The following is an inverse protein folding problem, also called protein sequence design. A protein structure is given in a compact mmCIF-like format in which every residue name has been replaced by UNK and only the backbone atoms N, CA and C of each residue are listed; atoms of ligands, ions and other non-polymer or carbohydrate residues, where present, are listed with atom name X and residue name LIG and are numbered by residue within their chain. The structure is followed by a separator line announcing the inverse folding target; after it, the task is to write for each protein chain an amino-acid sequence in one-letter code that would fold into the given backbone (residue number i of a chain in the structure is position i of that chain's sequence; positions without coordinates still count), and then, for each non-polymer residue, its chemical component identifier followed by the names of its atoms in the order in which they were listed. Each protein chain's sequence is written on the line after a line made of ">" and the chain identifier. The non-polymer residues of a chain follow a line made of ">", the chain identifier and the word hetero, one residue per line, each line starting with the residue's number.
data_IF_335765807467
#
_entry.id   IF_335765807467
#
_cell.length_a   1.000
_cell.length_b   1.000
_cell.length_c   1.000
_cell.angle_alpha   90.00
_cell.angle_beta   90.00
_cell.angle_gamma   90.00
#
_symmetry.space_group_name_H-M   'P 1'
#
loop_
_entity.id
_entity.type
_entity.pdbx_description
1 polymer ?
#
# COMPACT_ATOMS: atom_id res chain seq x y z
N UNK A 1 -15.05 26.38 5.30
CA UNK A 1 -15.36 25.97 3.89
C UNK A 1 -14.86 24.75 3.68
N UNK A 2 -15.10 23.67 4.06
CA UNK A 2 -14.81 22.50 4.09
C UNK A 2 -13.94 21.88 2.95
N UNK A 3 -12.74 21.23 2.67
CA UNK A 3 -11.97 21.23 1.64
C UNK A 3 -12.64 19.97 0.94
N UNK A 4 -12.33 19.96 -0.30
CA UNK A 4 -12.61 18.74 -1.07
C UNK A 4 -12.27 17.34 0.25
N UNK A 5 -13.26 16.06 -0.56
CA UNK A 5 -12.77 14.87 0.37
C UNK A 5 -11.78 14.31 0.13
N UNK A 6 -11.02 13.58 0.88
CA UNK A 6 -9.52 12.84 0.56
C UNK A 6 -9.75 11.64 0.65
N UNK A 7 -9.34 10.73 -0.21
CA UNK A 7 -8.36 9.45 -0.53
C UNK A 7 -6.90 9.90 0.07
N UNK A 8 -6.79 8.84 0.67
CA UNK A 8 -5.13 8.21 1.41
C UNK A 8 -4.69 6.77 0.90
N UNK A 9 -4.37 6.47 0.04
CA UNK A 9 -4.00 4.84 -0.31
C UNK A 9 -3.02 4.84 -0.20
N UNK A 10 -2.37 3.48 0.17
CA UNK A 10 -1.03 3.39 0.12
C UNK A 10 -0.67 2.49 -1.65
N UNK A 11 0.39 2.40 -2.06
CA UNK A 11 0.77 1.88 -3.32
C UNK A 11 1.06 0.56 -3.47
N UNK A 12 1.75 -0.22 -2.05
CA UNK A 12 2.38 -1.59 -2.37
C UNK A 12 1.33 -2.75 -1.73
N UNK A 13 0.80 -3.77 -2.39
CA UNK A 13 -0.09 -4.38 -2.58
C UNK A 13 -1.60 -4.07 -2.40
N UNK A 14 -1.63 -2.50 -2.70
CA UNK A 14 -2.86 -2.11 -2.81
C UNK A 14 -3.28 -1.24 -4.25
N UNK A 15 -1.90 -0.42 -4.79
CA UNK A 15 -2.17 -0.06 -6.16
C UNK A 15 -1.40 -1.16 -6.92
N UNK A 16 -0.66 -1.23 -6.39
CA UNK A 16 1.01 -2.27 -7.11
C UNK A 16 0.62 -3.64 -6.83
N UNK A 17 0.38 -4.57 -7.07
CA UNK A 17 1.23 -5.87 -6.37
C UNK A 17 2.78 -5.92 -6.25
N UNK A 18 2.87 -6.42 -5.03
CA UNK A 18 4.73 -6.17 -4.59
C UNK A 18 5.80 -7.26 -4.35
N UNK A 19 4.62 -8.08 -3.47
CA UNK A 19 5.08 -9.28 -3.20
C UNK A 19 5.20 -10.86 -3.93
N UNK A 20 4.49 -10.54 -4.78
CA UNK A 20 4.40 -11.60 -5.64
C UNK A 20 6.28 -11.27 -6.84
N UNK A 21 5.97 -9.69 -7.19
CA UNK A 21 6.78 -9.95 -8.01
C UNK A 21 8.46 -9.55 -7.60
N UNK A 22 8.36 -9.43 -5.42
CA UNK A 22 9.34 -9.52 -5.65
C UNK A 22 9.86 -10.90 -4.88
N UNK A 23 9.11 -11.83 -4.68
CA UNK A 23 9.36 -13.38 -4.99
C UNK A 23 9.94 -13.97 -6.19
N UNK A 24 9.13 -13.39 -7.44
CA UNK A 24 10.07 -13.68 -8.64
C UNK A 24 11.39 -13.51 -8.26
N UNK A 25 11.38 -12.23 -8.55
CA UNK A 25 13.52 -11.84 -8.22
C UNK A 25 14.01 -11.95 -7.30
N UNK A 26 13.88 -12.31 -5.90
CA UNK A 26 14.31 -13.33 -5.07
C UNK A 26 15.16 -14.64 -5.78
N UNK A 27 13.97 -15.09 -6.19
CA UNK A 27 14.62 -16.68 -6.77
C UNK A 27 15.41 -16.43 -7.97
N UNK A 28 15.04 -15.70 -8.57
CA UNK A 28 15.97 -15.46 -9.78
C UNK A 28 17.23 -14.72 -9.82
N UNK A 29 17.47 -13.90 -9.09
CA UNK A 29 19.22 -12.91 -8.97
C UNK A 29 19.89 -13.75 -7.80
N UNK A 30 18.54 -14.16 -6.49
CA UNK A 30 19.41 -14.80 -5.13
C UNK A 30 19.66 -15.87 -4.85
N UNK A 31 18.49 -16.93 -6.01
CA UNK A 31 18.33 -18.26 -5.27
C UNK A 31 17.53 -18.27 -3.88
N UNK A 32 16.69 -17.34 -3.40
CA UNK A 32 16.11 -17.45 -2.11
C UNK A 32 14.63 -17.63 -2.68
N UNK A 33 14.05 -18.38 -2.06
CA UNK A 33 12.56 -18.70 -1.94
C UNK A 33 12.09 -18.17 -0.95
N UNK A 34 10.72 -17.91 -1.32
CA UNK A 34 9.94 -16.68 -0.14
C UNK A 34 8.74 -17.23 -0.52
N UNK A 35 8.20 -17.73 1.24
CA UNK A 35 6.66 -18.51 0.88
C UNK A 35 5.92 -17.29 1.34
N UNK A 36 5.20 -16.36 0.97
CA UNK A 36 4.63 -15.32 1.68
C UNK A 36 3.28 -15.30 1.66
N UNK A 37 2.85 -16.36 1.02
CA UNK A 37 1.20 -17.57 1.38
C UNK A 37 1.31 -17.65 2.73
N UNK A 38 2.74 -17.26 4.00
CA UNK A 38 2.17 -17.57 5.36
C UNK A 38 1.58 -16.76 6.09
N UNK A 39 1.27 -15.51 5.45
CA UNK A 39 1.58 -13.77 6.06
C UNK A 39 2.64 -13.42 6.86
N UNK A 40 4.04 -14.46 6.99
CA UNK A 40 4.91 -13.78 7.42
C UNK A 40 5.42 -12.85 6.51
N UNK A 41 6.58 -11.87 6.82
CA UNK A 41 7.06 -11.65 5.58
C UNK A 41 8.91 -11.97 5.60
N UNK A 42 9.34 -11.48 7.04
CA UNK A 42 10.94 -11.44 7.30
C UNK A 42 11.23 -13.18 7.64
N UNK A 43 9.76 -14.14 8.13
CA UNK A 43 10.86 -15.45 8.46
C UNK A 43 10.08 -16.01 7.31
N UNK A 44 9.90 -15.88 6.18
CA UNK A 44 9.57 -16.38 4.85
C UNK A 44 10.54 -16.40 3.94
N UNK A 45 11.61 -16.25 3.96
CA UNK A 45 12.74 -16.31 2.90
C UNK A 45 13.92 -17.24 3.06
N UNK A 46 13.89 -18.49 2.73
CA UNK A 46 14.85 -19.15 2.80
C UNK A 46 15.83 -19.59 1.30
N UNK A 47 17.04 -19.79 1.46
CA UNK A 47 17.97 -20.36 0.67
C UNK A 47 17.65 -21.52 -0.38
N UNK A 48 17.86 -21.38 -1.19
CA UNK A 48 17.53 -22.90 -2.35
C UNK A 48 18.28 -23.43 -1.98
N UNK A 49 19.94 -23.24 -2.09
CA UNK A 49 20.92 -24.25 -1.99
C UNK A 49 20.50 -24.55 0.30
N UNK A 50 19.98 -25.56 0.42
CA UNK A 50 19.91 -26.05 1.59
C UNK A 50 19.02 -25.63 2.36
N UNK A 51 18.16 -24.99 1.70
CA UNK A 51 16.98 -24.76 2.87
C UNK A 51 17.52 -23.73 4.19
N UNK A 52 18.67 -23.17 4.40
CA UNK A 52 18.95 -22.25 5.52
C UNK A 52 17.89 -20.91 5.04
N UNK A 53 17.24 -20.58 6.48
CA UNK A 53 16.75 -19.24 6.79
C UNK A 53 17.36 -18.55 6.08
N UNK A 54 17.20 -17.24 5.51
CA UNK A 54 17.62 -15.88 5.37
C UNK A 54 17.36 -15.21 6.72
N UNK A 55 19.03 -14.78 7.06
CA UNK A 55 19.16 -13.85 8.20
C UNK A 55 18.25 -12.56 8.42
N UNK A 56 17.71 -12.12 8.91
CA UNK A 56 16.81 -11.29 8.86
C UNK A 56 17.43 -9.64 9.09
N UNK A 57 18.21 -9.66 9.31
CA UNK A 57 19.66 -8.54 8.94
C UNK A 57 19.51 -8.21 7.19
N UNK A 58 19.09 -9.31 6.40
CA UNK A 58 19.41 -9.48 5.15
C UNK A 58 18.29 -9.04 4.57
N UNK A 59 17.13 -9.58 4.77
CA UNK A 59 15.50 -9.17 4.62
C UNK A 59 15.52 -7.51 3.99
N UNK A 60 15.24 -6.55 4.78
CA UNK A 60 15.58 -5.19 4.43
C UNK A 60 16.17 -4.57 3.58
N UNK A 61 17.55 -4.91 2.83
CA UNK A 61 18.41 -4.71 2.39
C UNK A 61 18.16 -5.44 0.92
N UNK A 62 17.31 -6.89 0.76
CA UNK A 62 17.19 -7.28 -1.02
C UNK A 62 16.10 -6.42 -1.09
N UNK A 63 14.55 -6.40 0.32
CA UNK A 63 13.75 -4.77 -0.49
C UNK A 63 13.91 -3.54 -0.74
N UNK A 64 15.11 -3.21 -0.29
CA UNK A 64 15.59 -1.87 -0.86
C UNK A 64 16.55 -2.19 -2.03
N UNK A 65 16.80 -2.49 -2.52
CA UNK A 65 17.79 -3.57 -3.23
C UNK A 65 16.73 -3.53 -4.75
N UNK A 66 15.69 -4.72 -4.35
CA UNK A 66 14.00 -4.34 -5.40
C UNK A 66 13.90 -3.11 -5.87
N UNK A 67 13.42 -2.19 -4.49
CA UNK A 67 13.00 -1.04 -5.04
C UNK A 67 13.81 -0.53 -5.88
N UNK A 68 14.75 -0.62 -5.15
CA UNK A 68 15.59 0.50 -6.39
C UNK A 68 16.08 0.50 -7.76
N UNK A 69 16.28 -1.29 -8.09
CA UNK A 69 16.54 -1.79 -9.30
C UNK A 69 15.30 -2.23 -10.18
N UNK A 70 14.16 -2.99 -9.41
CA UNK A 70 13.08 -4.04 -9.98
C UNK A 70 11.65 -2.99 -9.63
N UNK A 71 11.78 -1.86 -9.17
CA UNK A 71 9.94 -1.56 -9.31
C UNK A 71 9.19 -1.61 -10.49
N UNK A 72 9.75 -1.50 -11.65
CA UNK A 72 9.39 -1.67 -13.12
C UNK A 72 8.54 -3.14 -13.04
N UNK A 73 8.90 -3.69 -12.41
CA UNK A 73 8.36 -5.47 -12.54
C UNK A 73 6.66 -5.42 -11.75
N UNK A 74 7.17 -3.82 -11.01
CA UNK A 74 5.09 -3.81 -10.58
C UNK A 74 4.75 -3.59 -11.33
N UNK A 75 3.33 -4.72 -11.06
CA UNK A 75 1.78 -4.42 -11.73
C UNK A 75 1.14 -3.96 -11.10
N UNK A 76 0.04 -3.16 -11.94
CA UNK A 76 -1.34 -2.37 -11.25
C UNK A 76 -1.72 -3.96 -10.84
N UNK A 77 -2.41 -3.53 -9.64
CA UNK A 77 -3.75 -4.27 -9.01
C UNK A 77 -4.90 -3.67 -9.90
N UNK A 78 -5.72 -5.16 -10.63
CA UNK A 78 -6.88 -4.78 -10.95
C UNK A 78 -8.06 -3.58 -11.02
N UNK A 79 -8.50 -3.00 -11.59
CA UNK A 79 -9.33 -2.12 -11.28
C UNK A 79 -8.83 -0.84 -10.48
N UNK A 80 -7.53 -0.56 -10.04
CA UNK A 80 -7.03 0.10 -9.25
C UNK A 80 -7.00 1.54 -10.30
N UNK A 81 -6.30 1.58 -11.57
CA UNK A 81 -6.68 2.68 -12.19
C UNK A 81 -7.72 3.34 -12.50
N UNK A 82 -8.81 2.53 -12.71
CA UNK A 82 -10.71 3.35 -12.38
C UNK A 82 -10.92 3.46 -11.43
N UNK A 83 -10.84 3.07 -10.44
CA UNK A 83 -10.91 3.28 -9.38
C UNK A 83 -10.70 4.69 -8.90
N UNK A 84 -8.92 5.10 -9.03
CA UNK A 84 -8.44 6.23 -8.65
C UNK A 84 -9.38 7.20 -9.55
N UNK A 85 -9.89 6.61 -10.90
CA UNK A 85 -9.85 7.80 -11.81
C UNK A 85 -11.53 8.27 -11.23
N UNK A 86 -12.07 7.52 -10.82
CA UNK A 86 -13.64 7.55 -10.10
C UNK A 86 -13.79 8.56 -8.85
N UNK A 87 -13.23 7.97 -8.09
CA UNK A 87 -12.72 8.82 -7.00
C UNK A 87 -12.02 9.90 -7.01
N UNK A 88 -11.31 10.32 -7.96
CA UNK A 88 -10.47 11.63 -8.40
C UNK A 88 -11.71 12.76 -8.56
N UNK A 89 -12.53 12.41 -9.62
CA UNK A 89 -13.65 13.24 -9.87
C UNK A 89 -14.16 13.93 -9.10
N UNK A 90 -14.47 13.41 -7.79
CA UNK A 90 -15.55 13.90 -6.71
C UNK A 90 -14.21 13.95 -5.05
N UNK A 91 -12.88 13.75 -5.11
CA UNK A 91 -12.34 13.64 -4.48
C UNK A 91 -10.34 13.95 -4.50
N UNK A 92 -9.92 14.69 -3.52
CA UNK A 92 -7.90 15.00 -4.05
C UNK A 92 -7.98 13.50 -3.18
N UNK A 93 -6.59 12.72 -3.78
CA UNK A 93 -5.99 11.81 -4.01
C UNK A 93 -4.53 11.79 -3.45
N UNK A 94 -4.22 11.06 -2.50
CA UNK A 94 -2.65 11.52 -2.09
C UNK A 94 -2.16 9.99 -1.82
N UNK A 95 -1.04 9.33 -2.19
CA UNK A 95 -0.43 8.05 -2.38
C UNK A 95 0.67 8.56 -0.93
N UNK A 96 0.18 7.49 -0.11
CA UNK A 96 1.32 7.48 1.14
C UNK A 96 2.01 6.33 1.41
N UNK A 97 2.75 6.18 0.97
CA UNK A 97 3.94 4.89 0.85
C UNK A 97 4.99 4.26 1.89
N UNK A 98 5.26 3.67 2.26
CA UNK A 98 6.53 3.37 3.25
C UNK A 98 7.55 3.35 2.18
N UNK A 99 8.20 4.30 1.92
CA UNK A 99 9.59 4.43 0.92
C UNK A 99 10.33 5.40 1.71
N UNK A 100 12.21 5.13 1.24
CA UNK A 100 12.98 6.45 1.49
C UNK A 100 12.43 7.57 1.06
N UNK A 101 12.82 8.48 1.02
CA UNK A 101 12.86 9.58 0.35
C UNK A 101 13.69 9.09 -0.83
N UNK A 102 14.39 9.04 -1.00
CA UNK A 102 15.31 9.27 -2.11
C UNK A 102 14.76 7.92 -3.13
N UNK A 103 13.78 7.26 -2.83
CA UNK A 103 13.05 6.41 -4.09
C UNK A 103 11.91 6.83 -4.15
N UNK A 104 11.22 8.51 -3.68
CA UNK A 104 10.18 9.00 -4.41
C UNK A 104 10.17 9.21 -5.57
N UNK A 105 11.43 9.74 -6.54
CA UNK A 105 11.63 10.25 -8.22
C UNK A 105 11.06 8.68 -8.94
N UNK A 106 11.40 7.58 -8.41
CA UNK A 106 12.06 6.26 -9.23
C UNK A 106 10.27 5.77 -8.80
N UNK A 107 9.65 6.32 -7.54
CA UNK A 107 7.81 5.75 -7.56
C UNK A 107 7.09 6.73 -8.48
N UNK A 108 7.58 7.40 -8.46
CA UNK A 108 6.81 8.82 -9.56
C UNK A 108 6.85 8.47 -10.85
N UNK A 109 7.62 8.24 -11.12
CA UNK A 109 8.41 7.40 -12.65
C UNK A 109 7.28 6.41 -13.12
N UNK A 110 7.44 5.23 -12.04
CA UNK A 110 6.83 3.80 -12.24
C UNK A 110 5.69 4.65 -12.19
N UNK A 111 4.49 5.28 -10.70
CA UNK A 111 3.16 5.38 -10.69
C UNK A 111 2.58 6.28 -12.57
N UNK A 112 4.01 7.07 -13.00
CA UNK A 112 3.58 7.72 -14.18
C UNK A 112 3.38 6.51 -15.29
N UNK A 113 4.31 5.82 -15.43
CA UNK A 113 4.31 4.85 -16.30
C UNK A 113 2.65 3.77 -16.36
N UNK A 114 2.19 3.82 -15.38
CA UNK A 114 1.01 3.17 -14.94
C UNK A 114 0.01 4.03 -15.20
N UNK A 115 -0.01 5.65 -15.63
CA UNK A 115 -1.11 6.53 -15.81
C UNK A 115 -1.91 6.91 -14.45
N UNK A 116 -1.02 7.03 -13.60
CA UNK A 116 -1.20 7.42 -12.00
C UNK A 116 -0.35 8.86 -11.92
N UNK A 117 -0.85 9.93 -11.53
CA UNK A 117 0.11 11.45 -11.20
C UNK A 117 -0.85 11.79 -10.28
N UNK A 118 -1.00 10.98 -9.52
CA UNK A 118 -1.33 12.04 -7.84
C UNK A 118 -0.03 12.13 -7.07
N UNK A 119 -0.53 13.11 -5.88
CA UNK A 119 0.77 13.16 -5.58
C UNK A 119 1.11 12.30 -4.43
N UNK A 120 2.32 12.50 -4.26
CA UNK A 120 3.02 10.98 -3.32
C UNK A 120 3.88 11.28 -2.28
N UNK A 121 3.62 11.01 -1.23
CA UNK A 121 4.37 11.26 0.24
C UNK A 121 5.14 9.82 0.80
N UNK A 122 6.26 10.11 0.71
CA UNK A 122 7.03 8.79 0.95
C UNK A 122 6.95 8.86 2.77
N UNK A 123 7.36 7.97 3.66
CA UNK A 123 6.96 7.75 4.67
C UNK A 123 7.99 6.67 5.13
N UNK A 124 7.97 6.76 6.77
CA UNK A 124 8.83 5.57 7.47
C UNK A 124 8.38 5.63 8.75
N UNK A 125 7.77 4.40 8.94
CA UNK A 125 6.84 3.57 10.10
C UNK A 125 5.64 4.02 10.06
N UNK A 126 5.20 4.46 11.23
CA UNK A 126 3.56 4.27 11.30
C UNK A 126 2.89 5.39 10.49
N UNK A 127 2.07 5.42 9.75
CA UNK A 127 0.92 6.42 9.14
C UNK A 127 -0.05 7.11 9.33
N UNK A 128 0.09 6.88 10.58
CA UNK A 128 -0.99 8.22 11.66
C UNK A 128 -0.68 9.63 11.58
N UNK A 129 0.83 10.33 11.61
CA UNK A 129 0.77 11.57 11.98
C UNK A 129 1.19 11.92 10.40
N UNK A 130 1.56 11.17 9.35
CA UNK A 130 1.66 12.08 7.80
C UNK A 130 0.21 11.88 7.18
N UNK A 131 -0.72 10.80 7.98
CA UNK A 131 -1.95 11.20 7.13
C UNK A 131 -2.56 12.30 7.96
N UNK A 132 -2.55 12.22 9.13
CA UNK A 132 -2.84 13.76 9.62
C UNK A 132 -2.90 15.01 9.06
N UNK A 133 -1.25 15.15 9.30
CA UNK A 133 -0.89 16.12 8.55
C UNK A 133 -1.17 16.66 7.17
N UNK A 134 -1.50 15.42 6.08
CA UNK A 134 -1.83 15.66 4.79
C UNK A 134 -3.72 15.94 4.65
N UNK A 135 -4.36 15.33 6.01
CA UNK A 135 -5.79 16.09 5.92
C UNK A 135 -5.97 17.64 6.41
N UNK A 136 -5.16 17.71 7.61
CA UNK A 136 -4.88 19.32 7.87
C UNK A 136 -4.55 19.91 6.56
N UNK A 137 -3.60 19.91 5.78
CA UNK A 137 -3.27 20.87 4.76
C UNK A 137 -4.02 20.69 3.65
N UNK A 138 -5.17 20.05 3.48
CA UNK A 138 -6.13 19.96 2.46
C UNK A 138 -7.19 20.07 2.73
N UNK A 139 -7.58 20.74 4.36
CA UNK A 139 -8.64 20.76 5.01
C UNK A 139 -9.77 20.13 4.95
N UNK A 140 -9.56 18.59 4.52
CA UNK A 140 -10.68 17.42 3.96
C UNK A 140 -11.65 17.06 5.11
N UNK A 141 -12.36 18.02 5.15
CA UNK A 141 -14.00 17.23 5.76
C UNK A 141 -13.98 15.50 6.57
N UNK A 142 -13.86 15.12 5.40
CA UNK A 142 -14.17 13.54 5.14
C UNK A 142 -12.85 12.91 4.49
N UNK A 143 -12.35 12.16 4.97
CA UNK A 143 -11.10 11.24 4.44
C UNK A 143 -11.25 9.55 4.39
N UNK A 144 -11.03 8.98 3.21
CA UNK A 144 -10.84 7.41 3.92
C UNK A 144 -9.02 6.88 3.74
N UNK A 145 -8.78 6.30 4.35
CA UNK A 145 -7.26 5.47 4.37
C UNK A 145 -7.73 4.10 4.03
N UNK A 146 -6.82 4.11 2.77
CA UNK A 146 -6.93 2.41 2.55
C UNK A 146 -5.37 1.88 2.16
N UNK A 147 -5.13 0.81 3.18
CA UNK A 147 -3.79 0.29 3.42
C UNK A 147 -3.82 -1.53 3.51
N UNK A 148 -2.55 -1.90 3.37
CA UNK A 148 -2.64 -3.44 3.57
C UNK A 148 -2.37 -3.78 4.90
N UNK A 149 -1.88 -3.33 5.57
CA UNK A 149 -0.93 -3.32 6.78
C UNK A 149 -1.76 -3.22 8.23
N UNK A 150 -2.47 -3.78 9.21
CA UNK A 150 -2.63 -4.06 10.80
C UNK A 150 -1.99 -2.79 11.19
N UNK A 151 -0.88 -2.20 11.45
CA UNK A 151 -0.32 -1.34 11.98
C UNK A 151 -0.45 -0.09 11.43
N UNK A 152 -0.81 0.37 10.44
CA UNK A 152 -0.55 1.11 9.85
C UNK A 152 -2.48 1.86 9.99
N UNK A 153 -3.35 0.93 10.11
CA UNK A 153 -4.27 1.34 10.19
C UNK A 153 -4.74 1.41 11.97
N UNK A 154 -3.77 0.70 12.58
CA UNK A 154 -3.69 1.25 13.90
C UNK A 154 -3.24 2.54 14.79
N UNK A 155 -2.18 2.94 13.68
CA UNK A 155 -1.13 4.34 13.68
C UNK A 155 -2.59 5.31 13.59
N UNK A 156 -3.56 5.26 12.06
CA UNK A 156 -4.18 6.26 11.54
C UNK A 156 -5.34 6.46 12.54
N UNK A 157 -6.13 5.07 13.04
CA UNK A 157 -7.11 5.31 14.41
C UNK A 157 -6.85 6.12 15.40
N UNK A 158 -5.08 6.28 15.92
CA UNK A 158 -4.25 7.29 17.12
C UNK A 158 -4.37 8.34 16.64
N UNK A 159 -3.93 8.87 15.47
CA UNK A 159 -3.52 10.18 15.16
C UNK A 159 -4.54 10.62 13.74
N UNK A 160 -5.74 10.12 13.47
CA UNK A 160 -6.53 10.55 12.59
C UNK A 160 -7.92 9.89 12.97
N UNK A 161 -8.22 9.89 13.88
CA UNK A 161 -9.59 9.03 14.37
C UNK A 161 -10.83 9.18 13.37
N UNK A 162 -10.91 10.33 12.52
CA UNK A 162 -12.19 10.40 11.86
C UNK A 162 -12.16 9.93 10.76
N UNK A 163 -10.80 9.64 10.51
CA UNK A 163 -10.53 9.64 8.78
C UNK A 163 -11.33 7.64 9.08
N UNK A 164 -11.61 7.26 7.78
CA UNK A 164 -12.62 6.01 7.67
C UNK A 164 -11.47 5.10 7.01
N UNK A 165 -11.42 3.79 7.52
CA UNK A 165 -9.90 3.44 7.22
C UNK A 165 -10.33 1.73 6.41
N UNK A 166 -9.99 1.21 5.52
CA UNK A 166 -10.25 0.26 4.81
C UNK A 166 -9.30 -0.46 4.50
N UNK A 167 -9.18 -1.37 5.16
CA UNK A 167 -8.63 -2.77 4.59
C UNK A 167 -7.74 -3.20 3.61
N UNK A 168 -6.98 -3.36 2.78
CA UNK A 168 -7.10 -4.04 1.78
C UNK A 168 -5.50 -4.85 1.41
N UNK A 169 -5.82 -6.01 1.06
CA UNK A 169 -4.51 -7.10 0.94
C UNK A 169 -4.94 -7.14 -0.79
N UNK A 170 -4.27 -6.78 -1.69
CA UNK A 170 -4.53 -7.42 -3.09
C UNK A 170 -3.82 -8.63 -3.93
N UNK A 171 -3.24 -9.12 -3.17
CA UNK A 171 -2.44 -10.27 -3.18
C UNK A 171 -3.32 -11.62 -3.18
N UNK A 172 -4.14 -11.74 -4.10
CA UNK A 172 -4.79 -13.40 -3.56
C UNK A 172 -4.21 -14.69 -3.37
N UNK A 173 -2.90 -14.94 -2.65
CA UNK A 173 -2.11 -15.77 -1.94
C UNK A 173 -2.10 -15.37 -1.13
N UNK A 174 -1.65 -13.85 -1.06
CA UNK A 174 -1.62 -13.81 0.61
C UNK A 174 -2.60 -13.01 1.56
N UNK A 175 -3.70 -12.54 0.94
CA UNK A 175 -5.20 -12.60 1.48
C UNK A 175 -5.71 -12.90 2.53
N UNK A 176 -5.59 -14.92 1.97
CA UNK A 176 -6.19 -15.72 3.26
C UNK A 176 -5.68 -15.62 4.52
N UNK A 177 -4.14 -15.85 4.38
CA UNK A 177 -3.25 -15.65 5.63
C UNK A 177 -2.88 -14.42 6.50
N UNK A 178 -3.53 -13.10 6.08
CA UNK A 178 -3.62 -11.89 6.53
C UNK A 178 -5.21 -11.84 7.21
N UNK A 179 -5.18 -11.72 8.68
CA UNK A 179 -6.20 -11.40 9.55
C UNK A 179 -6.32 -10.12 9.18
N UNK A 180 -7.75 -9.77 9.32
CA UNK A 180 -8.52 -7.99 9.17
C UNK A 180 -8.11 -7.33 10.34
N UNK A 181 -7.72 -6.05 9.83
CA UNK A 181 -7.25 -4.84 10.63
C UNK A 181 -8.01 -4.97 12.14
N UNK A 182 -7.74 -4.79 12.98
CA UNK A 182 -8.83 -4.54 14.19
C UNK A 182 -8.92 -3.66 14.42
N UNK A 183 -8.29 -1.94 13.88
CA UNK A 183 -8.54 -0.76 14.16
C UNK A 183 -9.26 -0.19 12.18
N UNK A 184 -9.25 -1.17 11.45
CA UNK A 184 -10.11 -0.78 10.13
C UNK A 184 -11.67 -0.86 10.34
N UNK A 185 -12.31 -0.03 9.50
CA UNK A 185 -14.05 0.29 9.08
C UNK A 185 -14.50 -1.30 8.37
N UNK A 186 -13.89 -1.93 7.29
CA UNK A 186 -14.05 -2.52 6.58
C UNK A 186 -12.65 -3.32 6.20
N UNK A 187 -13.02 -4.63 5.46
CA UNK A 187 -12.13 -5.53 4.40
C UNK A 187 -12.72 -5.33 3.01
N UNK A 188 -12.04 -4.85 2.18
CA UNK A 188 -12.37 -5.26 0.67
C UNK A 188 -10.74 -5.32 -0.20
N UNK A 189 -10.79 -6.53 -0.12
CA UNK A 189 -9.62 -7.24 -1.23
C UNK A 189 -9.51 -6.39 -2.61
N UNK A 190 -10.56 -5.95 -3.04
CA UNK A 190 -10.58 -5.88 -4.76
C UNK A 190 -11.25 -4.46 -5.01
N UNK A 191 -10.44 -3.43 -6.03
CA UNK A 191 -10.80 -2.38 -5.75
C UNK A 191 -12.23 -1.65 -6.66
N UNK A 192 -12.97 -2.83 -7.42
CA UNK A 192 -14.31 -2.56 -8.25
C UNK A 192 -15.69 -2.29 -6.39
N UNK A 193 -15.43 -3.32 -6.09
CA UNK A 193 -16.09 -3.39 -4.67
C UNK A 193 -15.36 -2.10 -3.96
N UNK A 194 -14.28 -1.68 -3.25
CA UNK A 194 -13.63 -0.94 -2.28
C UNK A 194 -14.04 0.27 -3.06
N UNK A 195 -14.27 1.08 -4.60
CA UNK A 195 -14.45 1.84 -4.88
C UNK A 195 -16.26 2.36 -4.58
N UNK A 196 -16.73 1.66 -4.66
CA UNK A 196 -18.43 1.86 -4.06
C UNK A 196 -18.08 2.06 -2.50
N UNK A 197 -17.83 1.54 -1.56
CA UNK A 197 -17.57 1.81 -0.02
C UNK A 197 -16.87 2.99 0.13
N UNK A 198 -15.73 3.55 -0.68
CA UNK A 198 -14.94 4.85 -0.42
C UNK A 198 -15.99 5.81 -0.99
N UNK A 199 -16.49 5.85 -2.05
CA UNK A 199 -17.60 7.02 -2.53
C UNK A 199 -18.61 7.04 -1.23
N UNK A 200 -19.10 6.15 -1.38
CA UNK A 200 -20.14 6.49 0.25
C UNK A 200 -19.95 6.82 1.06
N UNK A 201 -18.14 6.87 1.83
CA UNK A 201 -17.79 7.53 3.07
C UNK A 201 -17.03 8.57 2.95
N UNK A 202 -16.96 9.55 1.48
CA UNK A 202 -16.51 10.59 0.81
C UNK A 202 -17.70 11.12 0.47
N UNK A 203 -18.86 10.95 0.86
CA UNK A 203 -20.17 11.40 0.39
C UNK A 203 -20.35 11.77 -0.63
N UNK A 204 -20.00 11.24 -1.94
CA UNK A 204 -20.45 11.01 -2.77
C UNK A 204 -22.18 10.52 -3.23
N UNK A 205 -22.85 10.91 -3.66
CA UNK A 205 -24.11 10.08 -4.26
C UNK A 205 -23.82 10.32 -5.39
#
# INVERSE_FOLDING_TARGET
>A
MSGRPLLITDCDEVLLHMVAHFQAWLGEAHAIDFAFETGEFAGALTHRDGGARVADERVWPLLTDFFRGEMHRQTLVPGALEALGRIGEVADIVILTNLGDEAHGWRVEQLAAHGIAHEIVCNQGGKGVPARAIIDRRGAGQAVFVDDLAVHHASVAKHAPEAWRLHMVAEPRLAPAVATAEHAHARIDEWPTATSWILDRLGAK
#
